data_IF_783877214091
#
_entry.id   IF_783877214091
#
_cell.length_a   1.000
_cell.length_b   1.000
_cell.length_c   1.000
_cell.angle_alpha   90.00
_cell.angle_beta   90.00
_cell.angle_gamma   90.00
#
_symmetry.space_group_name_H-M   'P 1'
#
loop_
_entity.id
_entity.type
_entity.pdbx_description
1 polymer ?
#
# COMPACT_ATOMS: atom_id res chain seq x y z
N UNK A 1 4.26 16.12 -55.77
CA UNK A 1 3.33 15.83 -57.48
C UNK A 1 3.61 14.51 -57.26
N UNK A 2 4.34 13.52 -57.15
CA UNK A 2 3.95 12.12 -57.62
C UNK A 2 2.89 11.36 -57.01
N UNK A 3 2.42 11.66 -55.93
CA UNK A 3 1.43 10.59 -55.43
C UNK A 3 -0.15 10.64 -55.55
N UNK A 4 -0.07 12.41 -56.43
CA UNK A 4 -1.34 12.52 -56.62
C UNK A 4 -1.80 12.41 -57.89
N UNK A 5 -0.72 12.60 -58.76
CA UNK A 5 -1.11 11.49 -60.37
C UNK A 5 -0.79 10.10 -60.26
N UNK A 6 -0.46 9.79 -59.31
CA UNK A 6 -0.50 7.93 -59.31
C UNK A 6 -1.65 7.08 -59.33
N UNK A 7 -1.60 6.46 -60.92
CA UNK A 7 -2.83 5.75 -61.15
C UNK A 7 -4.35 6.80 -62.08
N UNK A 8 -3.25 8.17 -62.46
CA UNK A 8 -4.72 8.90 -63.18
C UNK A 8 -4.64 8.34 -64.73
N UNK A 9 -5.70 8.04 -65.51
CA UNK A 9 -5.40 7.92 -66.71
C UNK A 9 -6.34 9.33 -67.81
N UNK A 10 -6.96 10.19 -66.95
CA UNK A 10 -7.22 11.21 -67.84
C UNK A 10 -7.16 12.61 -67.05
N UNK A 11 -7.51 13.59 -67.27
CA UNK A 11 -7.56 14.57 -66.50
C UNK A 11 -8.25 15.10 -65.30
N UNK A 12 -9.48 14.43 -65.82
CA UNK A 12 -10.63 14.06 -65.07
C UNK A 12 -10.45 13.71 -63.47
N UNK A 13 -9.33 12.54 -63.73
CA UNK A 13 -8.96 11.69 -62.63
C UNK A 13 -8.16 12.42 -61.49
N UNK A 14 -7.37 13.44 -62.15
CA UNK A 14 -7.09 13.93 -61.21
C UNK A 14 -7.76 15.41 -60.53
N UNK A 15 -8.66 16.15 -61.09
CA UNK A 15 -9.57 17.05 -60.42
C UNK A 15 -9.98 16.15 -59.51
N UNK A 16 -10.85 14.90 -59.46
CA UNK A 16 -11.72 14.26 -58.49
C UNK A 16 -10.40 13.76 -57.55
N UNK A 17 -9.14 13.54 -57.71
CA UNK A 17 -8.60 13.37 -56.99
C UNK A 17 -8.10 14.44 -55.62
N UNK A 18 -7.79 15.76 -56.54
CA UNK A 18 -7.47 16.86 -55.64
C UNK A 18 -8.65 17.57 -55.48
N UNK A 19 -10.00 17.09 -55.50
CA UNK A 19 -11.69 17.67 -54.94
C UNK A 19 -11.68 16.58 -53.60
N UNK A 20 -11.03 15.32 -53.42
CA UNK A 20 -11.29 14.69 -52.66
C UNK A 20 -10.12 14.77 -51.52
N UNK A 21 -8.95 15.18 -51.50
CA UNK A 21 -7.92 15.59 -50.85
C UNK A 21 -8.32 17.02 -50.05
N UNK A 22 -9.34 18.19 -50.72
CA UNK A 22 -9.40 19.22 -50.07
C UNK A 22 -10.25 19.07 -49.51
N UNK A 23 -11.39 17.87 -50.03
CA UNK A 23 -12.12 17.74 -49.09
C UNK A 23 -11.84 17.25 -47.89
N UNK A 24 -11.08 16.36 -47.79
CA UNK A 24 -10.95 15.56 -46.62
C UNK A 24 -9.40 16.52 -45.93
N UNK A 25 -9.07 17.28 -46.15
CA UNK A 25 -8.37 18.64 -45.20
C UNK A 25 -9.37 19.64 -44.42
N UNK A 26 -10.24 19.74 -45.69
CA UNK A 26 -11.77 20.51 -45.11
C UNK A 26 -12.70 20.04 -43.60
N UNK A 27 -12.55 18.38 -43.48
CA UNK A 27 -12.97 17.69 -43.06
C UNK A 27 -12.42 17.80 -41.48
N UNK A 28 -10.66 17.84 -41.72
CA UNK A 28 -9.58 17.99 -40.18
C UNK A 28 -9.73 19.12 -40.32
N UNK A 29 -10.36 20.27 -40.61
CA UNK A 29 -10.00 21.34 -40.23
C UNK A 29 -8.68 22.00 -40.41
N UNK A 30 -7.82 21.00 -41.11
CA UNK A 30 -6.83 21.49 -42.12
C UNK A 30 -6.96 22.65 -43.32
N UNK A 31 -6.70 23.75 -42.53
CA UNK A 31 -6.33 25.01 -43.68
C UNK A 31 -5.24 25.58 -44.25
N UNK A 32 -5.06 25.98 -45.62
CA UNK A 32 -3.90 26.74 -46.34
C UNK A 32 -4.16 28.29 -45.39
N UNK A 33 -2.68 28.35 -44.44
CA UNK A 33 -2.72 29.67 -44.22
C UNK A 33 -2.67 30.97 -45.02
N UNK A 34 -3.72 31.74 -44.99
CA UNK A 34 -3.81 33.31 -45.90
C UNK A 34 -2.32 34.25 -45.50
N UNK A 35 -1.99 34.43 -46.69
CA UNK A 35 -0.66 35.46 -46.49
C UNK A 35 -0.95 36.96 -45.86
N UNK A 36 0.03 36.91 -44.61
CA UNK A 36 -0.22 37.83 -43.53
C UNK A 36 1.06 38.46 -43.11
N UNK A 37 0.99 39.61 -42.89
CA UNK A 37 2.36 40.24 -42.23
C UNK A 37 2.56 40.10 -41.00
N UNK A 38 3.84 39.28 -40.45
CA UNK A 38 4.05 38.87 -39.49
C UNK A 38 4.47 40.00 -38.54
N UNK A 39 5.40 40.48 -39.31
CA UNK A 39 6.47 42.07 -38.84
C UNK A 39 6.14 42.70 -38.53
N UNK A 40 4.26 43.04 -39.02
CA UNK A 40 3.13 44.58 -38.66
C UNK A 40 3.63 44.61 -37.01
N UNK A 41 3.79 43.51 -35.87
CA UNK A 41 3.66 44.26 -34.57
C UNK A 41 5.58 43.31 -34.08
N UNK A 42 6.33 44.89 -33.79
CA UNK A 42 7.91 44.94 -33.75
C UNK A 42 7.81 43.75 -32.31
N UNK A 43 6.36 43.93 -31.23
CA UNK A 43 6.69 43.53 -29.90
C UNK A 43 6.91 41.63 -29.78
N UNK A 44 5.79 41.23 -31.27
CA UNK A 44 6.40 39.97 -30.81
C UNK A 44 7.65 39.40 -32.28
N UNK A 45 8.52 39.68 -32.23
CA UNK A 45 9.17 39.57 -33.03
C UNK A 45 10.25 38.83 -31.82
N UNK A 46 11.06 37.65 -32.44
CA UNK A 46 11.74 36.96 -31.57
C UNK A 46 12.99 36.38 -32.38
N UNK A 47 13.19 36.96 -33.78
CA UNK A 47 14.22 37.61 -34.77
C UNK A 47 15.07 38.55 -34.31
N UNK A 48 16.19 38.16 -34.04
CA UNK A 48 17.15 39.39 -33.82
C UNK A 48 18.74 38.83 -33.99
N UNK A 49 19.46 39.35 -34.19
CA UNK A 49 21.20 39.24 -35.21
C UNK A 49 21.84 39.16 -33.89
N UNK A 50 21.43 39.15 -32.08
CA UNK A 50 22.11 38.82 -31.63
C UNK A 50 21.58 37.79 -31.09
N UNK A 51 20.05 37.04 -31.00
CA UNK A 51 19.47 35.79 -30.96
C UNK A 51 19.73 34.60 -32.05
N UNK A 52 20.12 34.89 -33.20
CA UNK A 52 20.82 34.05 -33.94
C UNK A 52 22.59 33.87 -33.73
N UNK A 53 22.96 34.98 -33.54
CA UNK A 53 24.39 35.13 -33.23
C UNK A 53 24.63 34.14 -31.42
N UNK A 54 23.57 34.03 -30.86
CA UNK A 54 23.70 33.54 -29.41
C UNK A 54 23.39 31.91 -29.50
N UNK A 55 22.17 32.22 -30.54
CA UNK A 55 22.15 30.00 -30.59
C UNK A 55 23.17 29.85 -31.54
N UNK A 56 23.55 30.11 -32.80
CA UNK A 56 24.27 30.17 -33.55
C UNK A 56 25.79 29.17 -32.34
N UNK A 57 26.27 30.24 -31.25
CA UNK A 57 27.37 30.20 -30.39
C UNK A 57 26.93 29.02 -29.66
N UNK A 58 25.80 29.05 -29.26
CA UNK A 58 25.21 27.24 -28.28
C UNK A 58 25.23 26.08 -29.51
N UNK A 59 25.06 26.22 -30.66
CA UNK A 59 25.36 25.10 -31.26
C UNK A 59 26.47 25.19 -32.69
N UNK A 60 28.05 25.48 -32.05
CA UNK A 60 28.87 25.57 -33.42
C UNK A 60 29.27 23.58 -33.18
N UNK A 61 29.04 23.17 -32.06
CA UNK A 61 29.54 21.74 -32.08
C UNK A 61 28.86 20.90 -33.26
N UNK A 62 27.75 21.29 -33.81
CA UNK A 62 26.97 20.48 -34.59
C UNK A 62 26.83 21.28 -35.91
N UNK A 63 27.92 22.06 -36.30
CA UNK A 63 27.88 22.51 -37.93
C UNK A 63 26.64 23.36 -38.56
N UNK A 64 25.79 23.78 -37.80
CA UNK A 64 24.46 24.71 -37.96
C UNK A 64 24.76 25.66 -39.24
N UNK A 65 24.15 25.98 -39.94
CA UNK A 65 24.48 27.22 -40.44
C UNK A 65 23.72 28.53 -40.11
N UNK A 66 24.10 29.55 -39.25
CA UNK A 66 22.97 30.69 -39.10
C UNK A 66 21.78 31.19 -40.29
N UNK A 67 21.96 30.66 -41.12
CA UNK A 67 20.57 30.92 -41.81
C UNK A 67 19.51 30.24 -41.60
N UNK A 68 19.68 28.59 -41.41
CA UNK A 68 19.14 28.54 -40.81
C UNK A 68 18.26 28.05 -39.70
N UNK A 69 19.23 28.82 -38.49
CA UNK A 69 18.70 28.95 -37.51
C UNK A 69 17.38 30.70 -37.37
N UNK A 70 18.10 31.43 -38.43
CA UNK A 70 17.26 32.81 -39.06
C UNK A 70 16.19 32.43 -39.33
N UNK A 71 16.12 31.26 -40.29
CA UNK A 71 14.63 30.79 -40.90
C UNK A 71 13.82 29.64 -39.64
N UNK A 72 14.38 29.33 -39.10
CA UNK A 72 13.25 28.78 -37.62
C UNK A 72 13.19 29.98 -36.73
N UNK A 73 13.91 31.27 -36.35
CA UNK A 73 13.14 32.18 -36.19
C UNK A 73 12.27 32.95 -36.57
N UNK A 74 12.05 32.82 -37.76
CA UNK A 74 11.15 33.53 -38.57
C UNK A 74 9.66 32.72 -38.04
N UNK A 75 9.79 31.35 -38.08
CA UNK A 75 8.82 30.67 -38.23
C UNK A 75 8.36 30.97 -36.25
N UNK A 76 9.05 31.18 -35.52
CA UNK A 76 8.92 31.19 -33.85
C UNK A 76 8.37 32.69 -34.11
N UNK A 77 8.92 33.71 -34.64
CA UNK A 77 8.29 35.06 -34.60
C UNK A 77 6.78 35.35 -35.29
N UNK A 78 6.32 34.57 -36.45
CA UNK A 78 4.87 34.13 -36.95
C UNK A 78 4.60 32.94 -35.65
N UNK A 79 4.78 32.17 -35.21
CA UNK A 79 3.54 31.56 -33.88
C UNK A 79 3.66 32.55 -32.74
N UNK A 80 4.48 33.54 -32.35
CA UNK A 80 4.52 34.58 -31.32
C UNK A 80 3.43 35.92 -31.45
N UNK A 81 3.85 36.07 -32.79
CA UNK A 81 2.62 36.75 -33.34
C UNK A 81 0.78 36.29 -33.26
N UNK A 82 1.12 35.06 -33.45
CA UNK A 82 -0.62 34.27 -33.73
C UNK A 82 -1.10 33.86 -32.10
N UNK A 83 0.17 33.66 -31.21
CA UNK A 83 -0.06 34.05 -29.30
C UNK A 83 -0.05 35.15 -29.40
N UNK A 84 -0.14 36.03 -30.00
CA UNK A 84 -0.14 37.70 -29.27
C UNK A 84 0.92 37.63 -28.03
N UNK A 85 2.25 36.76 -28.45
CA UNK A 85 3.11 37.04 -27.14
C UNK A 85 2.56 36.46 -25.71
N UNK A 86 1.47 35.38 -25.91
CA UNK A 86 1.42 34.99 -24.37
C UNK A 86 1.65 33.08 -24.84
N UNK A 87 3.14 33.13 -24.12
CA UNK A 87 3.77 31.79 -24.06
C UNK A 87 3.68 31.07 -22.86
N UNK A 88 3.24 31.92 -21.86
CA UNK A 88 3.42 31.03 -20.45
C UNK A 88 1.75 30.86 -20.36
N UNK A 89 0.86 30.06 -21.03
CA UNK A 89 -0.17 29.86 -20.71
C UNK A 89 -0.53 28.33 -20.96
N UNK A 90 -1.41 27.54 -20.29
CA UNK A 90 -1.49 25.94 -20.52
C UNK A 90 -1.85 25.57 -22.11
N UNK A 91 -1.19 24.37 -22.36
CA UNK A 91 -1.25 23.66 -24.05
C UNK A 91 -2.85 23.91 -24.24
N UNK A 92 -3.77 23.79 -23.65
CA UNK A 92 -5.74 23.62 -23.63
C UNK A 92 -5.71 25.10 -24.15
N UNK A 93 -4.94 26.32 -23.73
CA UNK A 93 -5.27 27.88 -24.36
C UNK A 93 -4.22 28.03 -25.20
N UNK A 94 -3.22 27.55 -24.90
CA UNK A 94 -2.11 28.20 -26.57
C UNK A 94 -2.97 28.17 -28.20
N UNK A 95 -2.42 29.71 -28.71
CA UNK A 95 -3.10 29.61 -29.78
C UNK A 95 -2.66 28.65 -31.49
N UNK A 96 -1.55 28.45 -31.31
CA UNK A 96 -0.41 28.11 -32.22
C UNK A 96 0.84 27.36 -31.34
N UNK A 97 1.75 26.43 -32.57
CA UNK A 97 2.07 25.87 -32.05
C UNK A 97 2.96 24.84 -33.34
N UNK A 98 4.57 25.14 -33.54
CA UNK A 98 4.90 24.79 -34.78
C UNK A 98 5.06 23.19 -34.50
N UNK A 99 4.76 22.03 -35.18
CA UNK A 99 4.20 20.61 -35.19
C UNK A 99 5.64 20.08 -35.63
N UNK A 100 7.13 20.09 -35.00
CA UNK A 100 8.19 18.89 -36.45
C UNK A 100 8.68 17.82 -35.39
N UNK A 101 8.96 16.97 -36.65
CA UNK A 101 9.98 16.06 -35.93
C UNK A 101 11.52 16.39 -36.15
N UNK A 102 11.69 17.11 -36.67
CA UNK A 102 13.15 18.15 -37.15
C UNK A 102 13.93 18.58 -35.78
N UNK A 103 15.10 17.58 -35.73
CA UNK A 103 15.56 17.95 -34.58
C UNK A 103 16.05 19.37 -34.24
N UNK A 104 16.61 20.35 -35.43
CA UNK A 104 16.58 21.59 -34.76
C UNK A 104 16.10 22.64 -34.66
N UNK A 105 14.49 22.63 -34.86
CA UNK A 105 13.69 23.72 -34.54
C UNK A 105 13.48 23.09 -32.93
N UNK A 106 13.16 21.50 -32.56
CA UNK A 106 12.93 21.26 -31.13
C UNK A 106 14.15 21.82 -30.34
N UNK A 107 15.57 22.46 -30.76
CA UNK A 107 16.54 22.25 -29.93
C UNK A 107 16.61 23.80 -29.79
N UNK A 108 16.36 24.53 -31.05
CA UNK A 108 16.14 26.15 -31.24
C UNK A 108 15.26 26.76 -30.15
N UNK A 109 14.06 25.69 -30.13
CA UNK A 109 12.93 26.12 -29.14
C UNK A 109 12.72 26.08 -27.65
N UNK A 110 13.89 25.34 -27.42
CA UNK A 110 14.63 24.80 -25.85
C UNK A 110 15.26 26.05 -25.57
N UNK A 111 16.42 27.16 -26.43
CA UNK A 111 17.46 27.51 -26.03
C UNK A 111 16.90 28.46 -25.11
N UNK A 112 18.10 28.85 -24.00
CA UNK A 112 17.18 29.73 -23.23
C UNK A 112 17.12 31.51 -23.76
N UNK A 113 17.95 31.90 -25.03
CA UNK A 113 17.98 32.77 -25.77
C UNK A 113 16.12 33.27 -26.05
N UNK A 114 15.37 32.14 -26.43
CA UNK A 114 13.92 32.06 -27.14
C UNK A 114 13.15 31.53 -25.94
N UNK A 115 13.45 30.83 -25.34
CA UNK A 115 12.41 29.92 -23.66
C UNK A 115 12.31 30.40 -22.74
N UNK A 116 11.21 30.76 -22.27
CA UNK A 116 10.86 31.91 -21.03
C UNK A 116 11.10 31.09 -19.86
N UNK A 117 10.90 29.85 -19.90
CA UNK A 117 11.10 28.58 -18.81
C UNK A 117 10.10 29.06 -18.39
N UNK A 118 9.72 28.03 -17.13
CA UNK A 118 8.71 27.88 -15.69
C UNK A 118 7.09 27.67 -16.56
N UNK A 119 6.64 26.94 -17.28
CA UNK A 119 6.11 26.14 -17.65
C UNK A 119 5.08 26.80 -19.16
N UNK A 120 6.33 27.59 -19.85
CA UNK A 120 5.63 28.41 -20.99
C UNK A 120 5.86 27.08 -21.96
N UNK A 121 4.99 27.49 -23.01
CA UNK A 121 4.98 26.10 -23.83
C UNK A 121 6.26 26.56 -25.31
N UNK A 122 7.05 25.91 -25.73
CA UNK A 122 7.90 25.99 -26.77
C UNK A 122 7.37 26.44 -28.20
N UNK A 123 7.41 26.92 -28.80
CA UNK A 123 7.57 27.63 -30.34
C UNK A 123 7.58 26.15 -31.26
N UNK A 124 8.35 25.10 -31.37
CA UNK A 124 8.25 23.89 -31.56
C UNK A 124 8.50 22.56 -30.78
N UNK A 125 8.00 21.75 -30.91
CA UNK A 125 7.37 20.81 -30.32
C UNK A 125 7.51 19.29 -31.53
N UNK A 126 7.52 17.86 -31.10
CA UNK A 126 6.95 17.06 -31.85
C UNK A 126 5.53 16.84 -31.41
N UNK A 127 5.07 15.42 -31.58
CA UNK A 127 3.67 15.27 -31.01
C UNK A 127 3.61 14.51 -29.89
N UNK A 128 4.57 13.83 -29.48
CA UNK A 128 4.81 13.29 -28.21
C UNK A 128 4.42 14.24 -27.33
N UNK A 129 5.32 15.46 -27.18
CA UNK A 129 5.06 16.53 -25.97
C UNK A 129 4.08 16.58 -26.11
N UNK A 130 3.02 17.05 -27.34
CA UNK A 130 1.22 17.49 -26.92
C UNK A 130 0.43 16.53 -26.90
N UNK A 131 0.69 15.26 -27.15
CA UNK A 131 -0.21 13.99 -26.49
C UNK A 131 0.26 14.13 -24.87
N UNK A 132 1.77 13.91 -24.33
CA UNK A 132 1.84 14.08 -22.84
C UNK A 132 1.29 14.95 -22.05
N UNK A 133 1.51 16.41 -22.43
CA UNK A 133 0.54 17.61 -21.75
C UNK A 133 -0.98 17.64 -22.00
N UNK A 134 -1.88 16.73 -23.20
CA UNK A 134 -2.89 16.74 -23.58
C UNK A 134 -3.68 15.74 -22.43
N UNK A 135 -2.44 14.97 -22.37
CA UNK A 135 -2.94 13.76 -21.05
C UNK A 135 -3.04 13.99 -20.08
N UNK A 136 -1.97 15.00 -19.71
CA UNK A 136 -2.01 15.73 -18.04
C UNK A 136 -3.08 15.98 -18.03
N UNK A 137 -3.43 17.19 -18.72
CA UNK A 137 -5.10 17.95 -18.41
C UNK A 137 -6.02 17.93 -18.45
N UNK A 138 -6.20 16.27 -19.25
CA UNK A 138 -7.18 15.33 -19.35
C UNK A 138 -7.52 14.79 -18.12
N UNK A 139 -6.34 15.03 -16.77
CA UNK A 139 -6.65 14.27 -15.56
C UNK A 139 -6.86 12.89 -15.90
N UNK A 140 -6.08 12.30 -16.92
CA UNK A 140 -5.76 10.53 -16.71
C UNK A 140 -5.06 10.38 -16.01
N UNK A 141 -4.44 11.24 -14.92
CA UNK A 141 -3.52 10.93 -13.79
C UNK A 141 -3.26 11.46 -12.63
N UNK A 142 -4.51 11.14 -11.53
CA UNK A 142 -4.48 11.82 -10.61
C UNK A 142 -5.43 13.17 -10.14
N UNK A 143 -6.11 13.65 -11.06
CA UNK A 143 -6.50 15.18 -10.94
C UNK A 143 -7.85 15.68 -11.40
N UNK A 144 -8.75 14.63 -11.49
CA UNK A 144 -10.21 15.42 -11.83
C UNK A 144 -10.91 14.99 -10.51
N UNK A 145 -12.48 15.45 -10.52
CA UNK A 145 -13.46 15.53 -9.48
C UNK A 145 -13.65 13.66 -9.18
N UNK A 146 -12.59 12.64 -9.48
CA UNK A 146 -12.46 11.63 -9.03
C UNK A 146 -11.86 12.29 -7.60
N UNK A 147 -12.29 10.94 -6.25
CA UNK A 147 -11.74 10.74 -5.65
C UNK A 147 -10.37 10.24 -5.58
N UNK A 148 -9.46 11.40 -4.59
CA UNK A 148 -8.15 10.74 -4.80
C UNK A 148 -7.86 9.49 -4.28
N UNK A 149 -7.03 8.78 -4.38
CA UNK A 149 -6.37 7.56 -4.40
C UNK A 149 -6.59 7.24 -2.91
N UNK A 150 -6.98 5.91 -2.31
CA UNK A 150 -7.72 5.63 -0.76
C UNK A 150 -6.54 5.66 0.09
N UNK A 151 -5.44 5.55 -1.12
CA UNK A 151 -3.95 6.14 -0.01
C UNK A 151 -3.22 7.04 0.25
N UNK A 152 -4.09 8.20 -0.08
CA UNK A 152 -3.61 9.57 0.10
C UNK A 152 -4.10 10.06 1.61
N UNK A 153 -4.98 9.21 2.17
CA UNK A 153 -6.02 9.45 3.02
C UNK A 153 -5.19 9.75 4.53
N UNK A 154 -5.14 10.48 5.31
CA UNK A 154 -4.44 10.63 6.55
C UNK A 154 -4.40 9.26 7.04
N UNK A 155 -6.05 8.95 7.30
CA UNK A 155 -6.02 7.72 8.02
C UNK A 155 -5.68 6.60 7.46
N UNK A 156 -5.63 6.21 6.19
CA UNK A 156 -5.23 5.45 5.43
C UNK A 156 -3.41 4.86 5.48
N UNK A 157 -2.96 6.30 5.71
CA UNK A 157 -1.47 6.27 5.84
C UNK A 157 -0.82 5.91 7.38
N UNK A 158 -1.54 5.93 7.79
CA UNK A 158 -2.09 5.85 9.32
C UNK A 158 -1.87 4.19 9.50
N UNK A 159 -3.08 3.59 9.26
CA UNK A 159 -2.95 2.56 9.72
C UNK A 159 -2.37 1.32 8.53
N UNK A 160 -1.69 1.99 7.44
CA UNK A 160 -0.65 0.98 6.99
C UNK A 160 0.66 1.51 7.58
N UNK A 161 1.34 2.33 8.19
CA UNK A 161 2.30 2.71 9.17
C UNK A 161 2.45 1.52 10.33
N UNK A 162 1.45 1.81 11.29
CA UNK A 162 0.78 1.07 12.50
C UNK A 162 0.55 -0.63 11.83
N UNK A 163 0.28 -1.32 11.22
CA UNK A 163 -0.24 -2.30 10.30
C UNK A 163 1.62 -2.93 10.05
N UNK A 164 2.52 -2.03 9.26
CA UNK A 164 3.75 -2.41 9.22
C UNK A 164 4.79 -2.46 9.83
N UNK A 165 4.39 -1.79 10.96
CA UNK A 165 5.48 -1.82 12.65
C UNK A 165 4.98 -3.33 13.57
N UNK A 166 3.46 -3.47 13.42
CA UNK A 166 3.35 -4.81 13.95
C UNK A 166 3.85 -5.31 13.73
N UNK A 167 3.60 -5.78 11.49
CA UNK A 167 4.33 -6.74 11.20
C UNK A 167 5.58 -7.33 11.33
N UNK A 168 6.53 -5.92 11.49
CA UNK A 168 7.84 -5.85 11.86
C UNK A 168 8.22 -6.84 13.58
N UNK A 169 7.07 -6.09 14.54
CA UNK A 169 7.10 -6.86 15.67
C UNK A 169 7.04 -8.36 15.80
N UNK A 170 5.62 -8.65 15.19
CA UNK A 170 5.51 -9.71 15.06
C UNK A 170 6.54 -10.77 14.63
N UNK A 171 7.27 -10.60 13.25
CA UNK A 171 8.25 -11.53 12.69
C UNK A 171 9.44 -11.20 14.01
N UNK A 172 9.98 -10.12 14.49
CA UNK A 172 10.83 -9.97 15.55
C UNK A 172 10.74 -10.97 16.89
N UNK A 173 9.46 -11.50 16.62
CA UNK A 173 8.79 -11.77 18.10
C UNK A 173 8.97 -13.67 17.35
N UNK A 174 8.42 -13.86 16.13
CA UNK A 174 8.91 -15.21 15.47
C UNK A 174 10.48 -15.74 15.90
N UNK A 175 11.21 -14.97 14.96
CA UNK A 175 12.56 -14.99 15.35
C UNK A 175 13.26 -15.66 16.15
N UNK A 176 12.77 -14.50 17.66
CA UNK A 176 13.51 -14.36 18.77
C UNK A 176 12.68 -16.03 19.72
N UNK A 177 11.42 -16.78 19.69
CA UNK A 177 11.17 -17.81 20.01
C UNK A 177 11.45 -18.49 19.10
N UNK A 178 12.14 -18.96 17.75
CA UNK A 178 12.86 -20.16 17.04
C UNK A 178 14.05 -20.16 17.85
N UNK A 179 14.43 -19.06 17.81
CA UNK A 179 15.86 -19.05 18.70
C UNK A 179 16.23 -19.84 20.25
N UNK A 180 15.01 -19.48 20.80
CA UNK A 180 14.73 -19.86 22.25
C UNK A 180 14.72 -21.25 22.25
N UNK A 181 13.71 -21.88 21.34
CA UNK A 181 13.36 -23.31 21.04
C UNK A 181 14.74 -23.95 20.42
N UNK A 182 15.38 -23.67 19.25
CA UNK A 182 16.89 -24.24 19.34
C UNK A 182 17.54 -24.24 20.65
N UNK A 183 17.46 -23.02 21.43
CA UNK A 183 18.63 -23.23 22.38
C UNK A 183 17.96 -24.39 23.57
N UNK A 184 16.45 -24.87 23.26
CA UNK A 184 16.25 -25.52 24.28
C UNK A 184 15.44 -24.97 25.39
N UNK A 185 15.34 -23.67 25.61
CA UNK A 185 14.59 -22.69 26.53
C UNK A 185 14.08 -22.76 26.66
N UNK A 186 12.60 -23.28 26.06
CA UNK A 186 11.40 -23.19 25.70
C UNK A 186 10.82 -24.25 25.08
N UNK A 187 9.88 -25.19 25.97
CA UNK A 187 9.49 -26.18 24.92
C UNK A 187 8.10 -25.68 24.34
N UNK A 188 7.60 -26.55 23.77
CA UNK A 188 6.64 -27.00 23.05
C UNK A 188 5.35 -26.27 22.89
N UNK A 189 4.95 -26.42 24.02
CA UNK A 189 3.76 -26.51 24.81
C UNK A 189 3.25 -24.57 24.64
N UNK A 190 4.48 -23.82 25.11
CA UNK A 190 4.79 -22.63 25.40
C UNK A 190 4.81 -21.90 23.97
N UNK A 191 5.46 -22.41 23.06
CA UNK A 191 5.23 -21.83 21.59
C UNK A 191 3.83 -22.23 20.94
N UNK A 192 3.22 -23.63 21.29
CA UNK A 192 2.17 -22.94 20.74
C UNK A 192 0.34 -21.85 21.29
N UNK A 193 0.81 -21.99 22.52
CA UNK A 193 0.16 -20.82 23.17
C UNK A 193 0.84 -18.98 22.68
N UNK A 194 2.28 -18.84 22.49
CA UNK A 194 2.72 -17.80 22.27
C UNK A 194 2.33 -17.55 20.42
N UNK A 195 2.14 -18.64 19.66
CA UNK A 195 1.83 -18.58 18.02
C UNK A 195 0.25 -17.88 18.45
N UNK A 196 -0.73 -18.67 18.96
CA UNK A 196 -2.10 -18.67 19.31
C UNK A 196 -2.65 -16.99 19.26
N UNK A 197 -1.26 -16.37 20.29
CA UNK A 197 -1.50 -14.83 20.32
C UNK A 197 -1.23 -13.99 19.60
N UNK A 198 -0.27 -14.62 18.87
CA UNK A 198 0.33 -13.59 17.80
C UNK A 198 -0.47 -13.74 16.27
N UNK A 199 -1.17 -14.73 15.96
CA UNK A 199 -2.29 -15.24 15.44
C UNK A 199 -3.17 -13.88 15.41
N UNK A 200 -3.41 -13.22 16.62
CA UNK A 200 -4.42 -12.40 17.02
C UNK A 200 -4.51 -10.97 16.80
N UNK A 201 -2.74 -10.50 16.32
CA UNK A 201 -2.02 -9.43 15.83
C UNK A 201 -2.71 -8.80 14.57
N UNK A 202 -3.26 -7.27 14.72
CA UNK A 202 -3.96 -6.67 13.65
C UNK A 202 -2.90 -6.63 12.66
N UNK A 203 -2.28 -7.31 11.57
CA UNK A 203 -1.33 -6.72 11.00
C UNK A 203 -1.45 -6.91 9.62
N UNK A 204 -2.98 -6.80 9.11
CA UNK A 204 -3.27 -6.03 7.81
C UNK A 204 -3.84 -4.81 8.34
N UNK A 205 -3.86 -3.97 7.40
CA UNK A 205 -4.21 -2.33 7.82
C UNK A 205 -5.83 -2.36 7.85
N UNK A 206 -6.27 -3.57 7.17
CA UNK A 206 -8.08 -3.55 7.56
C UNK A 206 -8.23 -3.64 8.64
N UNK A 207 -7.51 -4.52 9.46
CA UNK A 207 -7.31 -4.80 10.93
C UNK A 207 -7.31 -4.31 12.24
N UNK A 208 -6.42 -3.13 11.35
CA UNK A 208 -6.19 -1.75 12.43
C UNK A 208 -7.19 -1.16 12.05
N UNK A 209 -8.15 -1.00 13.83
CA UNK A 209 -9.70 -0.44 13.93
C UNK A 209 -9.05 0.38 15.23
N UNK A 210 -9.97 1.18 15.77
CA UNK A 210 -9.81 1.76 16.98
C UNK A 210 -9.68 0.90 18.03
N UNK A 211 -11.24 -0.28 18.30
CA UNK A 211 -10.84 -1.86 19.14
C UNK A 211 -9.43 -2.14 18.97
N UNK A 212 -8.91 -2.63 18.12
CA UNK A 212 -7.50 -3.46 17.73
C UNK A 212 -6.43 -2.01 18.48
N UNK A 213 -6.44 -1.00 18.74
CA UNK A 213 -5.57 -0.20 19.10
C UNK A 213 -4.74 -0.54 20.32
N UNK A 214 -5.29 -1.06 21.11
CA UNK A 214 -5.24 -1.47 22.67
C UNK A 214 -4.09 -3.35 22.30
N UNK A 215 -4.80 -3.79 21.51
CA UNK A 215 -3.84 -4.73 21.19
C UNK A 215 -2.46 -4.47 20.18
N UNK A 216 -3.05 -3.50 19.41
CA UNK A 216 -1.47 -2.76 18.36
C UNK A 216 -0.48 -2.61 19.11
N UNK A 217 -1.15 -1.95 20.13
CA UNK A 217 0.51 -1.04 21.49
C UNK A 217 0.48 -2.39 22.03
N UNK A 218 0.03 -3.21 22.69
CA UNK A 218 0.52 -4.24 23.50
C UNK A 218 1.90 -5.65 22.28
N UNK A 219 1.22 -5.86 20.73
CA UNK A 219 2.81 -6.02 20.40
C UNK A 219 3.50 -5.45 19.77
N UNK A 220 3.53 -3.77 20.07
CA UNK A 220 4.24 -2.76 19.71
C UNK A 220 5.59 -2.45 21.09
N UNK A 221 4.90 -3.44 22.30
CA UNK A 221 5.97 -3.51 23.03
C UNK A 221 6.89 -4.16 23.60
N UNK A 222 8.11 -4.08 23.52
CA UNK A 222 8.96 -5.21 23.68
C UNK A 222 9.22 -6.16 24.53
N UNK A 223 8.49 -5.83 25.67
CA UNK A 223 8.22 -6.80 26.77
C UNK A 223 6.92 -7.98 26.85
N UNK A 224 6.46 -8.06 25.27
CA UNK A 224 4.63 -8.48 25.57
C UNK A 224 5.02 -10.49 25.68
N UNK A 225 6.32 -10.57 24.81
CA UNK A 225 6.63 -12.29 25.24
C UNK A 225 6.73 -12.56 26.60
N UNK A 226 7.94 -11.66 27.15
CA UNK A 226 7.99 -11.64 28.55
C UNK A 226 7.08 -12.12 29.82
N UNK A 227 6.06 -11.12 29.46
CA UNK A 227 4.56 -10.95 30.15
C UNK A 227 4.01 -12.25 29.87
N UNK A 228 3.40 -12.78 28.81
CA UNK A 228 2.69 -14.18 28.50
C UNK A 228 3.71 -15.56 29.17
N UNK A 229 4.92 -15.32 28.90
CA UNK A 229 6.14 -16.45 29.89
C UNK A 229 5.76 -16.73 31.36
N UNK A 230 5.62 -15.25 31.74
CA UNK A 230 5.93 -14.89 32.82
C UNK A 230 4.40 -15.29 33.71
N UNK A 231 3.51 -15.12 33.26
CA UNK A 231 1.68 -15.13 32.98
C UNK A 231 1.76 -16.61 33.46
N UNK A 232 2.01 -17.54 32.07
CA UNK A 232 2.06 -19.12 32.18
C UNK A 232 2.97 -19.74 32.92
N UNK A 233 3.85 -19.66 33.26
CA UNK A 233 4.80 -19.69 34.98
C UNK A 233 3.69 -19.51 36.20
N UNK A 234 3.33 -18.40 36.50
CA UNK A 234 2.20 -18.48 37.72
C UNK A 234 1.21 -19.05 37.69
N UNK A 235 0.21 -19.35 36.36
CA UNK A 235 -0.45 -20.19 35.94
C UNK A 235 -0.61 -21.79 36.65
N UNK A 236 1.01 -22.41 35.94
CA UNK A 236 1.19 -23.58 36.15
C UNK A 236 1.68 -23.86 37.60
N UNK A 237 2.49 -22.77 38.76
CA UNK A 237 2.52 -22.87 39.98
C UNK A 237 0.82 -22.81 40.70
N UNK A 238 0.30 -22.08 40.50
CA UNK A 238 -1.31 -21.57 41.30
C UNK A 238 -1.76 -23.07 40.82
N UNK A 239 -2.18 -23.60 39.71
CA UNK A 239 -2.40 -24.88 39.34
C UNK A 239 -1.65 -25.84 40.18
N UNK A 240 -0.49 -26.18 40.43
CA UNK A 240 0.48 -27.10 41.23
C UNK A 240 -0.08 -26.74 42.84
N UNK A 241 -0.54 -25.84 43.43
CA UNK A 241 -0.35 -25.37 45.11
C UNK A 241 -2.07 -25.48 45.09
N UNK A 242 -2.85 -25.32 43.72
CA UNK A 242 -4.57 -25.94 44.21
C UNK A 242 -4.80 -27.57 43.84
N UNK A 243 -3.63 -27.75 43.17
CA UNK A 243 -3.96 -29.15 43.20
C UNK A 243 -3.50 -30.04 44.64
N UNK A 244 -2.11 -29.56 45.26
CA UNK A 244 -1.55 -30.27 46.87
C UNK A 244 -2.56 -29.61 47.68
N UNK A 245 -3.11 -28.41 47.59
CA UNK A 245 -4.31 -28.04 48.72
C UNK A 245 -5.66 -28.74 48.38
N UNK A 246 -5.91 -29.43 47.03
CA UNK A 246 -7.31 -30.08 46.98
C UNK A 246 -6.91 -31.57 47.80
N UNK A 247 -5.84 -32.03 47.84
CA UNK A 247 -4.99 -33.32 48.03
C UNK A 247 -5.03 -33.49 49.42
N UNK A 248 -4.55 -32.20 49.96
CA UNK A 248 -4.50 -32.19 51.85
C UNK A 248 -5.97 -31.88 51.95
N UNK A 249 -6.77 -31.32 51.50
CA UNK A 249 -8.09 -31.34 51.87
C UNK A 249 -8.94 -33.06 51.82
N UNK A 250 -8.73 -33.50 50.83
CA UNK A 250 -9.03 -35.05 50.01
C UNK A 250 -8.32 -36.03 51.64
N UNK A 251 -7.44 -35.98 52.53
CA UNK A 251 -6.88 -36.22 53.12
C UNK A 251 -7.12 -36.25 54.52
N UNK A 252 -7.60 -34.88 54.66
CA UNK A 252 -8.32 -34.32 56.19
C UNK A 252 -9.48 -34.68 55.99
N UNK A 253 -10.47 -34.67 55.15
CA UNK A 253 -12.00 -35.67 55.06
C UNK A 253 -11.99 -36.50 55.20
N UNK A 254 -10.84 -37.57 54.62
CA UNK A 254 -10.78 -39.01 54.85
C UNK A 254 -10.39 -39.00 56.43
N UNK A 255 -9.77 -38.67 56.68
CA UNK A 255 -9.20 -38.52 58.25
C UNK A 255 -10.72 -38.39 59.24
N UNK A 256 -11.32 -37.03 58.89
CA UNK A 256 -12.67 -37.10 59.90
C UNK A 256 -13.28 -37.86 59.39
N UNK A 257 -14.05 -38.29 58.59
CA UNK A 257 -14.74 -39.64 57.93
C UNK A 257 -14.38 -40.92 59.31
N UNK A 258 -12.99 -41.23 59.03
CA UNK A 258 -12.46 -42.46 59.43
C UNK A 258 -12.63 -41.86 61.07
N UNK A 259 -12.50 -41.04 61.46
CA UNK A 259 -12.79 -40.70 63.10
C UNK A 259 -14.34 -40.28 63.70
N UNK A 260 -14.74 -40.16 62.81
CA UNK A 260 -16.16 -40.16 63.26
C UNK A 260 -17.16 -41.47 63.23
N UNK A 261 -16.42 -42.27 62.15
CA UNK A 261 -16.78 -44.01 62.32
C UNK A 261 -16.22 -44.77 63.43
N UNK A 262 -15.05 -44.42 64.29
CA UNK A 262 -14.40 -45.14 65.01
C UNK A 262 -14.93 -44.98 66.55
N UNK A 263 -15.76 -44.34 66.75
CA UNK A 263 -17.17 -44.66 68.09
C UNK A 263 -18.08 -45.88 67.54
N UNK A 264 -19.07 -45.42 66.13
CA UNK A 264 -19.74 -46.50 66.15
C UNK A 264 -19.13 -47.98 65.73
N UNK A 265 -17.91 -47.88 65.11
CA UNK A 265 -17.07 -49.58 64.44
C UNK A 265 -16.61 -50.19 66.35
N UNK A 266 -16.60 -48.98 67.04
CA UNK A 266 -15.82 -49.59 69.07
C UNK A 266 -17.17 -50.27 69.22
N UNK A 267 -18.33 -48.90 69.37
CA UNK A 267 -19.49 -49.44 70.33
C UNK A 267 -19.85 -51.18 69.09
N UNK A 268 -19.87 -50.73 67.98
CA UNK A 268 -20.65 -52.07 67.12
C UNK A 268 -19.83 -53.00 68.11
N UNK A 269 -18.18 -53.12 68.11
CA UNK A 269 -17.36 -54.30 68.17
C UNK A 269 -17.48 -54.66 69.57
N UNK A 270 -17.86 -53.72 70.34
CA UNK A 270 -18.86 -53.93 72.07
C UNK A 270 -19.87 -54.89 71.77
N UNK A 271 -20.86 -54.57 70.90
CA UNK A 271 -22.36 -55.30 71.01
C UNK A 271 -22.15 -56.33 70.47
N UNK A 272 -21.23 -57.30 69.51
CA UNK A 272 -21.03 -58.36 68.75
C UNK A 272 -20.27 -59.21 69.78
N UNK A 273 -19.41 -58.27 70.65
CA UNK A 273 -18.74 -59.09 71.73
C UNK A 273 -19.68 -59.46 72.73
N UNK A 274 -20.90 -58.88 73.13
CA UNK A 274 -21.48 -59.10 74.14
C UNK A 274 -22.54 -60.10 73.61
N UNK A 275 -22.95 -60.09 72.58
CA UNK A 275 -24.26 -61.11 71.90
C UNK A 275 -23.24 -62.43 72.01
N UNK A 276 -21.75 -62.24 71.37
CA UNK A 276 -21.00 -63.77 71.04
C UNK A 276 -20.82 -64.10 73.06
N UNK A 277 -21.08 -62.90 74.09
CA UNK A 277 -21.02 -63.89 75.12
C UNK A 277 -22.42 -64.33 75.79
N UNK A 278 -23.52 -63.75 74.55
CA UNK A 278 -24.61 -64.18 75.20
C UNK A 278 -24.98 -65.36 74.54
N UNK A 279 -24.44 -65.67 73.43
CA UNK A 279 -24.52 -66.72 72.34
C UNK A 279 -23.90 -67.52 73.16
N UNK A 280 -22.65 -67.67 73.73
CA UNK A 280 -22.10 -68.97 74.61
C UNK A 280 -22.82 -69.01 75.68
N UNK A 281 -23.53 -67.92 76.47
CA UNK A 281 -24.27 -68.62 77.40
C UNK A 281 -25.63 -69.06 77.48
N UNK A 282 -26.04 -69.02 76.58
CA UNK A 282 -27.32 -69.62 76.05
C UNK A 282 -26.99 -71.13 75.63
N UNK A 283 -25.95 -71.37 75.22
CA UNK A 283 -25.22 -72.13 74.29
C UNK A 283 -25.01 -73.69 76.23
N UNK A 284 -24.47 -72.96 76.91
CA UNK A 284 -24.27 -73.45 77.84
C UNK A 284 -25.41 -73.86 78.83
N UNK A 285 -26.33 -72.89 79.17
CA UNK A 285 -27.38 -72.83 79.99
C UNK A 285 -28.62 -73.43 80.10
N UNK A 286 -28.88 -73.45 78.17
CA UNK A 286 -30.26 -74.60 77.42
C UNK A 286 -29.71 -75.67 77.25
N UNK A 287 -29.48 -76.46 78.16
CA UNK A 287 -29.24 -78.38 78.00
C UNK A 287 -30.75 -78.42 78.95
N UNK A 288 -31.86 -78.64 78.34
CA UNK A 288 -33.22 -78.87 78.72
C UNK A 288 -32.90 -80.61 79.19
N UNK A 289 -32.46 -81.14 80.70
CA UNK A 289 -32.89 -82.09 81.13
C UNK A 289 -34.13 -82.30 80.82
N UNK A 290 -34.80 -83.51 80.45
CA UNK A 290 -35.85 -83.88 79.96
C UNK A 290 -35.79 -85.80 80.23
N UNK A 291 -35.78 -86.02 81.05
CA UNK A 291 -36.43 -87.42 81.54
C UNK A 291 -37.50 -88.22 80.86
N UNK A 292 -36.99 -89.52 79.82
CA UNK A 292 -37.82 -90.82 80.02
C UNK A 292 -37.09 -91.79 79.42
#
# INVERSE_FOLDING_TARGET
MINICNGCKSESDVITKKADFLNKLSKLRIDKEAPKDYYSKPEFNIESEITVRDISKELQESNVDAKEVSSILKIFTKINYLRQGQNNIGIDRVAAIFLTESWLPQRVSFSPHVFEGNGAIPFATNIEFITEKLWFKLNKGFGGKSKKPVSFYPIIRAKLTISSQISRSVYNIYKTLSKKYNEGSIDKDVIALIYQEINKAPSRPDDVSIESMSMAEQFLNENYIERIIKEKILLEKDAREGRQAKDELRQIRYRERKNLNLPFKKSARRQYRLIGFFYIYILVFNIPIFDY
#
